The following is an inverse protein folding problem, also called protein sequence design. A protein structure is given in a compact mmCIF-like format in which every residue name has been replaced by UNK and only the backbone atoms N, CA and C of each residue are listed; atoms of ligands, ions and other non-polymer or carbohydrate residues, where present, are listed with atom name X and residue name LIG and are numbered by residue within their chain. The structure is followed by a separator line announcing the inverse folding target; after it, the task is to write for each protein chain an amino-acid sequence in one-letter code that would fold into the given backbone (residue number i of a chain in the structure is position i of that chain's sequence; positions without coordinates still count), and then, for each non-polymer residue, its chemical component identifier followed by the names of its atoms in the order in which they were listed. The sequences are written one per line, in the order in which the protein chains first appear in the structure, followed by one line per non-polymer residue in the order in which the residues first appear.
data_IF_990502415235
#
_entry.id   IF_990502415235
#
_cell.length_a   1.000
_cell.length_b   1.000
_cell.length_c   1.000
_cell.angle_alpha   90.00
_cell.angle_beta   90.00
_cell.angle_gamma   90.00
#
_symmetry.space_group_name_H-M   'P 1'
#
loop_
_entity.id
_entity.type
_entity.pdbx_description
1 polymer ?
#
# COMPACT_ATOMS: atom_id res chain seq x y z
N UNK A 1 -9.96 8.82 15.26
CA UNK A 1 -9.71 7.28 14.98
C UNK A 1 -8.55 7.52 14.51
N UNK A 2 -6.78 7.24 15.39
CA UNK A 2 -5.63 7.30 14.68
C UNK A 2 -5.16 7.36 13.56
N UNK A 3 -4.66 8.83 13.33
CA UNK A 3 -3.91 8.56 11.93
C UNK A 3 -2.33 8.55 12.25
N UNK A 4 -2.04 6.81 11.42
CA UNK A 4 -0.54 6.17 10.96
C UNK A 4 0.24 7.12 11.08
N UNK A 5 0.89 8.98 11.63
CA UNK A 5 1.86 9.37 11.28
C UNK A 5 2.91 8.73 10.69
N UNK A 6 3.44 7.73 11.35
CA UNK A 6 4.28 6.61 10.78
C UNK A 6 4.43 6.33 9.10
N UNK A 7 3.58 6.56 8.43
CA UNK A 7 3.87 5.75 7.31
C UNK A 7 4.00 6.71 5.97
N UNK A 8 3.13 8.07 6.66
CA UNK A 8 3.06 9.11 5.21
C UNK A 8 3.98 9.72 5.32
N UNK A 9 5.47 9.65 6.08
CA UNK A 9 6.84 9.92 5.38
C UNK A 9 7.42 8.84 4.40
N UNK A 10 7.36 7.76 4.51
CA UNK A 10 8.04 6.92 3.51
C UNK A 10 6.99 7.04 2.26
N UNK A 11 5.76 7.48 2.23
CA UNK A 11 5.27 7.27 1.04
C UNK A 11 5.84 8.83 -0.07
N UNK A 12 5.63 9.55 0.91
CA UNK A 12 6.39 10.85 0.24
C UNK A 12 7.84 10.90 0.19
N UNK A 13 8.65 10.07 0.68
CA UNK A 13 9.97 9.46 0.26
C UNK A 13 10.23 8.89 -1.15
N UNK A 14 8.47 8.09 -1.60
CA UNK A 14 8.64 7.44 -2.84
C UNK A 14 8.38 8.26 -3.95
N UNK A 15 7.33 9.45 -3.38
CA UNK A 15 6.50 10.25 -4.47
C UNK A 15 7.85 11.22 -5.41
N UNK A 16 9.05 11.84 -3.67
CA UNK A 16 10.20 12.54 -4.50
C UNK A 16 10.87 12.04 -5.07
N UNK A 17 11.08 10.33 -4.71
CA UNK A 17 12.67 9.67 -5.70
C UNK A 17 12.17 9.13 -6.68
N UNK A 18 10.99 8.79 -7.17
CA UNK A 18 10.55 8.34 -8.46
C UNK A 18 9.67 9.72 -8.95
N UNK A 19 10.40 9.59 -10.36
CA UNK A 19 9.41 10.70 -11.29
C UNK A 19 8.78 10.02 -11.56
N UNK A 20 7.56 11.10 -12.11
CA UNK A 20 6.54 10.42 -12.77
C UNK A 20 5.19 9.57 -11.39
N UNK A 21 5.80 9.38 -10.34
CA UNK A 21 4.69 9.04 -9.19
C UNK A 21 3.94 10.26 -8.92
N UNK A 22 2.64 10.01 -8.64
CA UNK A 22 1.97 11.18 -8.68
C UNK A 22 1.24 10.92 -7.15
N UNK A 23 0.88 9.79 -6.87
CA UNK A 23 0.33 9.46 -5.23
C UNK A 23 0.90 8.07 -4.94
N UNK A 24 0.76 7.58 -3.20
CA UNK A 24 0.89 6.56 -2.93
C UNK A 24 0.15 6.05 -1.65
N UNK A 25 -0.46 5.03 -1.57
CA UNK A 25 -1.00 5.23 -0.27
C UNK A 25 -0.83 3.25 0.23
N UNK A 26 -1.05 3.15 1.33
CA UNK A 26 -0.93 1.88 2.01
C UNK A 26 -3.15 1.66 2.31
N UNK A 27 -3.12 0.64 2.54
CA UNK A 27 -4.66 0.04 2.70
C UNK A 27 -4.47 -0.82 3.48
N UNK A 28 -5.60 -1.00 3.98
CA UNK A 28 -5.99 -2.31 4.06
C UNK A 28 -6.98 -3.41 3.29
N UNK A 29 -7.03 -4.65 3.54
CA UNK A 29 -7.55 -5.34 2.61
C UNK A 29 -9.08 -5.26 2.66
N UNK A 30 -10.13 -4.44 3.76
CA UNK A 30 -10.72 -4.00 3.71
C UNK A 30 -11.06 -2.51 3.07
N UNK A 31 -10.10 -2.10 2.12
CA UNK A 31 -10.29 -0.87 1.63
C UNK A 31 -9.98 0.63 2.46
N UNK A 32 -9.62 0.36 3.71
CA UNK A 32 -9.61 1.66 4.51
C UNK A 32 -8.05 1.99 4.60
N UNK A 33 -7.98 3.20 4.42
CA UNK A 33 -6.42 4.12 4.41
C UNK A 33 -6.09 4.11 5.57
N UNK A 34 -4.47 3.00 5.46
CA UNK A 34 -3.70 3.30 6.57
C UNK A 34 -2.76 4.39 6.43
N UNK A 35 -2.20 5.20 5.04
CA UNK A 35 -1.12 5.85 5.12
C UNK A 35 -1.52 6.72 3.49
N UNK A 36 -1.51 7.49 3.62
CA UNK A 36 -1.03 8.40 2.10
C UNK A 36 -0.35 9.08 2.12
N UNK A 37 0.03 9.54 1.06
CA UNK A 37 1.60 10.50 0.58
C UNK A 37 0.71 11.96 0.68
N UNK A 38 1.48 12.97 0.91
CA UNK A 38 0.83 14.43 1.62
C UNK A 38 0.54 14.95 0.16
N UNK A 39 0.60 15.14 -1.24
CA UNK A 39 -0.16 15.29 -2.01
C UNK A 39 -1.37 14.75 -2.80
N UNK A 40 -2.24 13.78 -1.77
CA UNK A 40 -3.57 12.49 -2.16
C UNK A 40 -4.66 13.46 -1.07
N UNK A 41 -5.30 14.13 -1.51
CA UNK A 41 -6.53 14.62 -0.77
C UNK A 41 -7.33 13.44 0.02
N UNK A 42 -7.63 13.71 1.30
CA UNK A 42 -8.61 12.65 1.85
C UNK A 42 -9.33 12.07 0.71
N UNK A 43 -10.14 12.36 0.13
CA UNK A 43 -11.40 11.86 -0.09
C UNK A 43 -10.66 11.06 -1.51
N UNK A 44 -10.12 11.61 -2.51
CA UNK A 44 -9.26 10.66 -3.36
C UNK A 44 -8.59 9.49 -2.97
N UNK A 45 -7.61 9.89 -1.57
CA UNK A 45 -7.37 8.47 -0.80
C UNK A 45 -8.38 7.14 -0.55
N UNK A 46 -9.41 7.68 -0.09
CA UNK A 46 -10.57 6.91 0.26
C UNK A 46 -10.80 6.11 -1.34
N UNK A 47 -11.20 6.84 -2.02
CA UNK A 47 -11.62 6.46 -3.44
C UNK A 47 -10.95 5.21 -3.67
N UNK A 48 -9.19 5.76 -3.88
CA UNK A 48 -8.28 4.84 -4.00
C UNK A 48 -8.40 3.53 -3.67
N UNK A 49 -8.61 3.53 -2.43
CA UNK A 49 -8.49 2.76 -1.29
C UNK A 49 -9.02 1.52 -1.68
N UNK A 50 -10.71 1.87 -2.31
CA UNK A 50 -11.71 1.37 -1.86
C UNK A 50 -11.87 0.14 -3.91
N UNK A 51 -10.82 1.57 -5.21
CA UNK A 51 -10.81 0.62 -6.25
C UNK A 51 -9.81 -0.51 -5.75
N UNK A 52 -8.70 -0.04 -5.37
CA UNK A 52 -7.29 -0.70 -4.87
C UNK A 52 -7.56 -2.36 -4.37
N UNK A 53 -8.66 -2.43 -3.03
CA UNK A 53 -9.04 -3.37 -3.05
C UNK A 53 -9.89 -4.26 -3.50
N UNK A 54 -10.55 -3.73 -4.08
CA UNK A 54 -11.87 -4.58 -5.37
C UNK A 54 -10.85 -5.15 -6.25
N UNK A 55 -9.74 -4.50 -6.92
CA UNK A 55 -8.73 -5.29 -7.87
C UNK A 55 -7.98 -5.50 -7.55
N UNK A 56 -7.60 -5.85 -6.04
CA UNK A 56 -6.69 -7.08 -5.65
C UNK A 56 -7.34 -8.50 -5.14
N UNK A 57 -8.70 -8.11 -4.88
CA UNK A 57 -9.60 -8.90 -4.47
C UNK A 57 -9.82 -9.77 -5.12
N UNK A 58 -10.11 -9.17 -6.47
CA UNK A 58 -10.50 -9.99 -8.44
C UNK A 58 -9.17 -11.17 -8.21
N UNK A 59 -8.17 -9.84 -8.51
CA UNK A 59 -7.23 -11.09 -8.78
C UNK A 59 -6.77 -12.11 -7.82
N UNK A 60 -6.76 -11.89 -6.44
CA UNK A 60 -6.64 -12.97 -5.97
C UNK A 60 -8.07 -14.39 -6.00
N UNK A 61 -8.92 -13.91 -6.24
CA UNK A 61 -10.13 -14.84 -6.71
C UNK A 61 -9.71 -15.48 -8.33
N UNK A 62 -8.79 -14.55 -8.84
CA UNK A 62 -8.65 -15.17 -9.90
C UNK A 62 -7.77 -15.89 -9.91
N UNK A 63 -6.59 -16.10 -9.06
CA UNK A 63 -5.23 -16.48 -9.45
C UNK A 63 -5.59 -18.26 -8.38
N UNK A 64 -6.62 -17.85 -7.60
CA UNK A 64 -7.44 -19.04 -6.69
C UNK A 64 -7.54 -20.13 -7.45
N UNK A 65 -8.93 -19.44 -8.28
CA UNK A 65 -9.59 -20.32 -9.07
C UNK A 65 -9.13 -20.99 -10.29
N UNK A 66 -8.04 -20.22 -11.13
CA UNK A 66 -7.65 -20.63 -12.20
C UNK A 66 -5.90 -21.44 -11.66
N UNK A 67 -5.94 -21.68 -9.96
CA UNK A 67 -4.49 -22.67 -9.76
C UNK A 67 -3.21 -21.70 -10.38
N UNK A 68 -3.63 -20.45 -10.35
CA UNK A 68 -2.07 -19.72 -11.09
C UNK A 68 -0.88 -19.03 -9.27
N UNK A 69 -1.49 -19.52 -7.97
CA UNK A 69 -0.77 -19.23 -6.97
C UNK A 69 -1.02 -17.61 -6.57
N UNK A 70 -0.17 -16.85 -6.06
CA UNK A 70 -0.44 -15.97 -5.13
C UNK A 70 0.18 -14.33 -6.05
N UNK A 71 -1.02 -13.06 -6.01
CA UNK A 71 -1.01 -11.94 -6.63
C UNK A 71 0.16 -11.59 -6.65
N UNK A 72 1.19 -11.38 -7.27
CA UNK A 72 2.79 -10.78 -7.10
C UNK A 72 2.02 -8.82 -7.61
N UNK A 73 1.61 -8.46 -8.10
CA UNK A 73 0.50 -7.18 -8.74
C UNK A 73 -0.17 -6.82 -9.13
N UNK A 74 -0.96 -6.20 -9.28
CA UNK A 74 -1.85 -5.78 -10.20
C UNK A 74 -1.51 -4.37 -11.15
N UNK A 75 -1.42 -4.03 -12.24
CA UNK A 75 -1.15 -3.32 -13.04
C UNK A 75 -2.85 -2.58 -13.97
N UNK A 76 -2.74 -1.34 -14.01
CA UNK A 76 -3.77 -0.82 -14.54
C UNK A 76 -3.20 0.28 -15.53
N UNK A 77 -2.92 0.24 -16.99
CA UNK A 77 -2.66 1.39 -17.53
C UNK A 77 -4.32 2.16 -18.55
N UNK A 78 -3.99 3.83 -18.21
CA UNK A 78 -4.69 5.10 -17.99
C UNK A 78 -4.05 5.36 -19.50
N UNK A 79 -5.00 6.13 -20.31
CA UNK A 79 -4.51 7.13 -21.48
C UNK A 79 -3.14 7.85 -20.47
N UNK A 80 -3.32 8.75 -19.79
CA UNK A 80 -2.04 9.29 -18.67
C UNK A 80 -1.44 8.98 -17.63
N UNK A 81 -1.81 7.60 -17.25
CA UNK A 81 -1.45 7.44 -15.85
C UNK A 81 -1.20 5.73 -15.93
N UNK A 82 -0.70 5.16 -14.58
CA UNK A 82 -0.28 3.51 -14.22
C UNK A 82 -0.63 3.68 -12.90
N UNK A 83 -1.71 2.76 -12.65
CA UNK A 83 -1.81 1.98 -10.96
C UNK A 83 -1.49 1.03 -10.80
N UNK A 84 -0.83 0.77 -10.17
CA UNK A 84 -0.04 -0.39 -9.41
C UNK A 84 -0.48 -0.52 -8.09
N UNK A 85 -0.84 -2.00 -7.73
CA UNK A 85 -1.67 -2.20 -6.59
C UNK A 85 -0.80 -4.14 -6.11
N UNK A 86 0.01 -3.77 -5.03
CA UNK A 86 0.87 -4.83 -4.89
C UNK A 86 0.47 -5.24 -2.89
N UNK A 87 0.71 -6.29 -2.60
CA UNK A 87 0.74 -6.65 -1.13
C UNK A 87 1.94 -5.92 -0.35
N UNK A 88 1.13 -5.22 0.65
CA UNK A 88 2.22 -4.42 1.72
C UNK A 88 2.42 -5.27 2.86
N UNK A 89 2.03 -6.59 3.46
CA UNK A 89 2.38 -7.67 4.61
C UNK A 89 1.07 -8.23 4.41
N UNK A 90 0.97 -9.00 5.31
CA UNK A 90 -0.50 -9.80 5.76
C UNK A 90 -1.55 -8.44 6.21
N UNK A 91 -2.36 -7.73 5.25
CA UNK A 91 -3.85 -7.91 5.46
C UNK A 91 -3.68 -6.61 4.96
N UNK A 92 -2.55 -5.87 4.24
CA UNK A 92 -2.57 -4.71 3.74
C UNK A 92 -1.57 -4.67 2.79
N UNK A 93 -2.08 -3.52 1.39
CA UNK A 93 -1.90 -3.19 0.49
C UNK A 93 -1.08 -1.91 -0.22
N UNK A 94 -0.07 -1.79 -0.62
CA UNK A 94 0.66 -0.74 -1.27
C UNK A 94 -0.11 -0.51 -2.66
N UNK A 95 -0.88 1.26 -2.83
CA UNK A 95 -1.07 1.66 -3.92
C UNK A 95 -0.54 3.01 -4.63
N UNK A 96 0.21 3.00 -6.02
CA UNK A 96 1.30 3.84 -6.60
C UNK A 96 0.05 4.15 -7.82
N UNK A 97 -0.18 5.26 -8.23
CA UNK A 97 -0.81 6.02 -9.03
C UNK A 97 0.77 6.65 -9.74
N UNK A 98 0.94 6.70 -11.34
CA UNK A 98 2.18 6.98 -11.76
C UNK A 98 1.70 8.08 -12.83
N UNK A 99 2.27 8.72 -13.42
CA UNK A 99 1.88 8.87 -14.87
C UNK A 99 2.17 8.48 -15.78
N UNK A 100 1.66 8.25 -17.19
CA UNK A 100 2.24 7.08 -18.15
C UNK A 100 3.49 7.00 -18.66
N UNK A 101 4.50 8.12 -18.64
CA UNK A 101 5.86 8.01 -18.63
C UNK A 101 6.57 7.65 -17.87
N UNK A 102 6.09 7.07 -16.77
CA UNK A 102 6.96 6.59 -15.28
C UNK A 102 7.44 5.32 -16.02
N UNK A 103 8.87 5.07 -15.38
CA UNK A 103 9.86 3.75 -15.63
C UNK A 103 9.20 2.86 -14.73
N UNK A 104 8.37 2.31 -15.85
CA UNK A 104 7.37 0.97 -14.86
C UNK A 104 8.71 0.05 -13.53
N UNK A 105 9.55 -0.08 -14.33
CA UNK A 105 10.47 -1.14 -14.00
C UNK A 105 10.92 -0.27 -12.57
N UNK A 106 11.59 0.65 -12.43
CA UNK A 106 11.96 1.87 -11.59
C UNK A 106 11.08 1.90 -10.21
N UNK A 107 9.87 2.09 -10.93
CA UNK A 107 8.11 2.04 -9.66
C UNK A 107 8.25 1.02 -9.18
N UNK A 108 8.38 -0.04 -9.63
CA UNK A 108 8.06 -1.88 -9.07
C UNK A 108 9.13 -1.92 -8.36
N UNK A 109 10.47 -1.46 -8.75
CA UNK A 109 11.34 -1.62 -8.18
C UNK A 109 11.33 -0.62 -6.22
N UNK A 110 11.20 0.35 -6.66
CA UNK A 110 11.08 1.26 -5.27
C UNK A 110 9.77 0.90 -4.32
N UNK A 111 8.72 0.28 -5.12
CA UNK A 111 7.50 -0.15 -4.33
C UNK A 111 7.80 -1.40 -3.39
N UNK A 112 8.61 -2.49 -4.36
CA UNK A 112 9.39 -3.33 -3.40
C UNK A 112 9.98 -3.04 -2.26
N UNK A 113 10.84 -2.04 -2.07
CA UNK A 113 11.61 -1.35 -1.37
C UNK A 113 10.88 -0.88 -0.11
N UNK A 114 10.02 -0.19 -0.42
CA UNK A 114 8.89 0.51 0.36
C UNK A 114 7.75 -0.88 1.12
N UNK A 115 7.24 -1.53 0.24
CA UNK A 115 7.07 -3.20 0.94
C UNK A 115 7.55 -3.78 2.11
N UNK A 116 8.96 -3.63 2.00
CA UNK A 116 9.85 -4.28 2.87
C UNK A 116 10.06 -3.20 4.02
N UNK A 117 10.10 -2.00 4.20
CA UNK A 117 10.13 -0.81 5.14
C UNK A 117 8.44 -0.70 5.36
N UNK A 118 7.34 -0.72 4.88
CA UNK A 118 6.35 -0.77 5.85
C UNK A 118 5.91 -2.21 6.32
N UNK A 119 6.73 -3.48 6.13
CA UNK A 119 6.33 -4.53 6.77
C UNK A 119 7.24 -4.75 8.09
N UNK A 120 8.01 -3.91 8.07
CA UNK A 120 8.79 -3.68 9.44
C UNK A 120 8.28 -2.62 10.48
N UNK A 121 7.51 -1.55 10.04
CA UNK A 121 6.38 -0.71 10.87
C UNK A 121 5.42 -1.23 11.25
N UNK A 122 4.44 -1.95 10.40
CA UNK A 122 3.41 -2.76 10.65
C UNK A 122 3.60 -4.38 11.47
N UNK A 123 4.92 -4.88 11.60
CA UNK A 123 5.50 -5.79 12.51
C UNK A 123 5.69 -4.94 13.65
N UNK A 124 6.40 -4.10 13.53
CA UNK A 124 6.57 -3.42 15.44
C UNK A 124 5.30 -2.73 16.17
N UNK A 125 4.29 -2.09 15.48
CA UNK A 125 2.85 -1.79 15.71
C UNK A 125 1.61 -2.64 16.49
N UNK A 126 1.84 -4.79 15.99
CA UNK A 126 1.21 -5.74 16.06
C UNK A 126 1.99 -5.92 17.71
N UNK A 127 3.09 -5.16 17.83
CA UNK A 127 3.94 -5.76 19.08
C UNK A 127 4.09 -5.25 20.39
N UNK A 128 2.90 -4.58 20.74
CA UNK A 128 2.61 -4.35 22.37
C UNK A 128 2.08 -4.86 23.03
N UNK A 129 2.06 -6.24 23.46
CA UNK A 129 1.16 -6.89 24.68
C UNK A 129 1.87 -6.14 26.30
N UNK A 130 0.37 -5.90 26.33
CA UNK A 130 0.20 -4.63 27.29
C UNK A 130 0.85 -5.59 28.18
N UNK A 131 2.36 -4.92 29.42
CA UNK A 131 2.57 -4.99 30.50
C UNK A 131 1.55 -4.82 31.25
N UNK A 132 1.21 -6.04 31.87
CA UNK A 132 0.35 -6.51 33.16
C UNK A 132 1.14 -6.39 34.38
N UNK A 133 0.79 -4.98 35.00
CA UNK A 133 2.20 -4.97 36.01
C UNK A 133 1.94 -6.40 36.95
N UNK A 134 2.76 -6.85 37.46
CA UNK A 134 2.50 -8.17 38.32
C UNK A 134 2.07 -7.33 39.80
N UNK A 135 0.40 -8.25 39.70
CA UNK A 135 0.10 -7.92 41.53
C UNK A 135 0.94 -8.50 42.23
N UNK A 136 1.88 -8.05 43.12
CA UNK A 136 2.05 -8.83 44.64
C UNK A 136 1.14 -8.87 45.42
N UNK A 137 1.15 -9.68 46.17
CA UNK A 137 0.26 -10.47 47.20
C UNK A 137 0.96 -11.61 48.13
#
# INVERSE_FOLDING_TARGET
MGQNTGLGWLLDDLTQRVEHVRHALVLSNDGLVTGASTGLRREDAEHLAAVSSGLHSLAKGSGRHFGAGHVRQTMVEFDDAVLFVTAAGAGSCLCVLSGAEADIGQVAYEMTLLVNRVGEHLGVDARLPGSRPATDL
#
